data_IF_117107294533
#
_entry.id   IF_117107294533
#
_cell.length_a   1.000
_cell.length_b   1.000
_cell.length_c   1.000
_cell.angle_alpha   90.00
_cell.angle_beta   90.00
_cell.angle_gamma   90.00
#
_symmetry.space_group_name_H-M   'P 1'
#
loop_
_entity.id
_entity.type
_entity.pdbx_description
1 polymer ?
#
# COMPACT_ATOMS: atom_id res chain seq x y z
N UNK A 1 -9.48 -2.99 -0.65
CA UNK A 1 -8.86 -4.58 -0.70
C UNK A 1 -7.07 -4.33 -1.17
N UNK A 2 -6.45 -4.60 -0.16
CA UNK A 2 -4.77 -4.67 0.07
C UNK A 2 -4.37 -4.94 1.46
N UNK A 3 -4.92 -4.09 2.60
CA UNK A 3 -4.49 -4.17 3.93
C UNK A 3 -4.25 -5.91 4.05
N UNK A 4 -5.26 -6.64 3.91
CA UNK A 4 -5.03 -8.01 4.15
C UNK A 4 -3.84 -8.48 3.59
N UNK A 5 -3.65 -8.29 2.45
CA UNK A 5 -2.74 -9.17 1.13
C UNK A 5 -1.67 -8.70 1.46
N UNK A 6 -1.05 -7.11 1.80
CA UNK A 6 0.08 -6.84 2.90
C UNK A 6 0.30 -6.96 3.53
N UNK A 7 -0.76 -7.17 4.77
CA UNK A 7 -0.64 -8.00 6.08
C UNK A 7 -0.04 -9.85 5.64
N UNK A 8 -0.55 -10.11 5.04
CA UNK A 8 -0.31 -11.45 4.78
C UNK A 8 0.97 -11.45 4.07
N UNK A 9 1.69 -10.63 3.34
CA UNK A 9 2.75 -10.27 2.94
C UNK A 9 3.79 -9.81 3.83
N UNK A 10 3.66 -9.25 4.78
CA UNK A 10 4.64 -8.73 5.99
C UNK A 10 4.30 -9.57 6.95
N UNK A 11 3.51 -10.56 7.39
CA UNK A 11 3.19 -11.75 8.17
C UNK A 11 4.45 -12.79 7.44
N UNK A 12 4.24 -13.24 6.14
CA UNK A 12 5.38 -13.64 5.29
C UNK A 12 6.74 -13.63 5.33
N UNK A 13 7.29 -12.08 5.69
CA UNK A 13 8.87 -11.28 6.18
C UNK A 13 8.56 -11.27 7.81
N UNK A 14 8.14 -10.88 8.19
CA UNK A 14 8.13 -11.10 9.97
C UNK A 14 7.97 -12.92 10.60
N UNK A 15 7.55 -13.40 9.79
CA UNK A 15 7.76 -15.00 10.44
C UNK A 15 9.19 -15.46 10.22
N UNK A 16 10.11 -14.55 9.30
CA UNK A 16 11.32 -15.35 9.12
C UNK A 16 12.50 -15.13 10.57
N UNK A 17 11.89 -14.31 11.31
CA UNK A 17 12.86 -13.97 12.69
C UNK A 17 12.43 -15.01 13.52
N UNK A 18 11.30 -15.61 13.77
CA UNK A 18 10.71 -16.43 14.80
C UNK A 18 10.30 -17.29 14.48
N UNK A 19 10.05 -18.86 14.27
CA UNK A 19 10.15 -19.65 15.02
C UNK A 19 11.01 -20.95 14.46
N UNK A 20 11.86 -21.51 15.47
CA UNK A 20 11.69 -22.93 15.54
C UNK A 20 10.48 -22.98 16.69
N UNK A 21 9.84 -24.31 16.20
CA UNK A 21 8.56 -25.08 17.23
C UNK A 21 7.40 -24.12 16.37
N UNK A 22 6.40 -24.95 15.73
CA UNK A 22 5.68 -25.72 16.06
C UNK A 22 5.31 -26.57 14.63
N UNK A 23 5.96 -28.04 14.62
CA UNK A 23 5.14 -28.79 13.56
C UNK A 23 3.91 -29.55 15.11
N UNK A 24 2.68 -28.91 14.49
CA UNK A 24 1.57 -30.38 13.97
C UNK A 24 0.61 -29.53 14.32
N UNK A 25 -0.32 -30.18 13.51
CA UNK A 25 -1.79 -30.48 13.10
C UNK A 25 -2.70 -29.36 12.14
N UNK A 26 -3.67 -30.45 11.74
CA UNK A 26 -4.95 -30.07 10.49
C UNK A 26 -4.14 -29.42 9.56
N UNK A 27 -4.53 -30.38 8.54
CA UNK A 27 -4.91 -30.49 6.96
C UNK A 27 -3.57 -29.69 6.20
N UNK A 28 -2.51 -30.83 5.37
CA UNK A 28 -1.68 -30.31 4.30
C UNK A 28 -2.67 -29.76 2.98
N UNK A 29 -2.55 -28.40 3.36
CA UNK A 29 -1.79 -27.57 1.84
C UNK A 29 -0.15 -27.13 3.26
N UNK A 30 0.52 -27.87 2.74
CA UNK A 30 1.88 -27.92 2.98
C UNK A 30 2.32 -26.02 2.33
N UNK A 31 2.58 -25.34 3.19
CA UNK A 31 2.68 -24.19 3.27
C UNK A 31 4.45 -24.05 2.84
N UNK A 32 4.80 -24.99 1.71
CA UNK A 32 6.31 -24.03 1.17
C UNK A 32 7.18 -22.99 2.25
N UNK A 33 7.90 -22.93 2.74
CA UNK A 33 9.10 -22.32 3.04
C UNK A 33 10.04 -22.50 1.67
N UNK A 34 9.68 -22.28 0.61
CA UNK A 34 10.48 -21.52 -0.55
C UNK A 34 10.98 -20.45 -0.56
N UNK A 35 12.67 -20.48 -0.44
CA UNK A 35 13.36 -18.97 -1.37
C UNK A 35 12.16 -18.46 -2.60
N UNK A 36 11.73 -19.11 -3.22
CA UNK A 36 11.35 -18.76 -4.16
C UNK A 36 9.68 -19.09 -4.00
N UNK A 37 8.53 -18.40 -4.28
CA UNK A 37 6.86 -18.68 -4.87
C UNK A 37 7.19 -19.38 -5.96
N UNK A 38 6.13 -20.84 -6.01
CA UNK A 38 5.69 -21.41 -6.74
C UNK A 38 4.32 -20.64 -7.72
N UNK A 39 3.97 -21.20 -9.09
CA UNK A 39 2.82 -20.67 -9.02
C UNK A 39 1.51 -21.54 -8.52
N UNK A 40 1.88 -22.91 -8.26
CA UNK A 40 1.24 -23.45 -7.40
C UNK A 40 0.51 -22.42 -6.09
N UNK A 41 1.53 -21.48 -5.10
CA UNK A 41 1.27 -20.81 -4.41
C UNK A 41 0.72 -19.50 -4.38
N UNK A 42 1.27 -19.45 -5.47
CA UNK A 42 0.41 -17.92 -5.76
C UNK A 42 -1.36 -18.16 -6.35
N UNK A 43 -1.84 -19.50 -6.67
CA UNK A 43 -2.47 -19.72 -7.29
C UNK A 43 -3.23 -20.17 -6.32
N UNK A 44 -3.18 -20.66 -4.99
CA UNK A 44 -3.93 -21.20 -3.79
C UNK A 44 -4.14 -20.19 -3.08
N UNK A 45 -2.90 -18.29 -3.23
CA UNK A 45 -3.34 -17.51 -2.27
C UNK A 45 -4.44 -16.76 -3.09
N UNK A 46 -4.53 -16.11 -4.41
CA UNK A 46 -5.47 -15.27 -5.01
C UNK A 46 -6.51 -16.41 -4.95
N UNK A 47 -7.07 -17.75 -5.19
CA UNK A 47 -7.97 -18.53 -4.95
C UNK A 47 -8.59 -18.25 -3.66
N UNK A 48 -7.64 -18.29 -2.39
CA UNK A 48 -8.08 -18.02 -1.22
C UNK A 48 -8.71 -16.58 -1.17
N UNK A 49 -8.07 -15.33 -1.69
CA UNK A 49 -8.09 -14.36 -1.55
C UNK A 49 -9.92 -13.51 -2.29
N UNK A 50 -9.89 -13.89 -3.57
CA UNK A 50 -10.65 -13.77 -4.57
C UNK A 50 -11.66 -14.69 -4.68
N UNK A 51 -11.96 -15.59 -4.52
CA UNK A 51 -12.48 -16.91 -5.04
C UNK A 51 -11.67 -16.90 -6.36
N UNK A 52 -12.17 -18.82 -6.46
CA UNK A 52 -11.34 -19.83 -7.62
C UNK A 52 -11.30 -19.07 -9.24
N UNK A 53 -13.14 -18.55 -9.14
CA UNK A 53 -13.19 -18.26 -10.52
C UNK A 53 -12.92 -17.30 -10.81
N UNK A 54 -12.49 -15.63 -9.88
CA UNK A 54 -12.04 -14.60 -9.92
C UNK A 54 -10.58 -14.70 -9.90
N UNK A 55 -9.58 -15.84 -9.63
CA UNK A 55 -8.14 -16.15 -9.44
C UNK A 55 -8.17 -16.69 -11.28
N UNK A 56 -8.51 -17.54 -11.69
CA UNK A 56 -8.90 -18.01 -13.13
C UNK A 56 -8.90 -16.63 -14.13
N UNK A 57 -10.06 -15.63 -13.27
CA UNK A 57 -10.18 -14.53 -14.32
C UNK A 57 -8.90 -13.58 -14.45
N UNK A 58 -8.36 -13.50 -13.42
CA UNK A 58 -7.04 -12.47 -13.16
C UNK A 58 -5.84 -13.58 -14.20
N UNK A 59 -6.27 -14.48 -13.94
CA UNK A 59 -4.82 -15.09 -14.62
C UNK A 59 -5.22 -14.80 -16.46
N UNK A 60 -6.16 -14.98 -16.68
CA UNK A 60 -6.82 -15.37 -18.22
C UNK A 60 -6.51 -13.49 -18.96
N UNK A 61 -6.71 -12.91 -17.97
CA UNK A 61 -6.73 -11.12 -18.00
C UNK A 61 -4.72 -10.43 -18.00
N UNK A 62 -4.52 -11.67 -17.17
CA UNK A 62 -2.42 -11.70 -17.67
C UNK A 62 -2.02 -12.44 -18.89
N UNK A 63 -2.67 -13.05 -20.01
CA UNK A 63 -2.53 -13.57 -20.80
C UNK A 63 -1.52 -14.81 -20.10
N UNK A 64 -1.67 -15.31 -19.48
CA UNK A 64 -1.21 -16.17 -18.76
C UNK A 64 -2.41 -18.00 -18.26
N UNK A 65 -3.15 -17.95 -19.33
CA UNK A 65 -4.00 -19.31 -19.45
C UNK A 65 -3.11 -20.56 -18.99
N UNK A 66 -2.19 -20.70 -19.87
CA UNK A 66 -1.16 -21.86 -19.46
C UNK A 66 -0.73 -22.42 -18.41
N UNK A 67 -1.42 -20.99 -17.23
CA UNK A 67 -0.97 -21.18 -15.45
C UNK A 67 -2.17 -21.88 -15.01
N UNK A 68 -3.32 -21.93 -15.52
CA UNK A 68 -4.49 -22.42 -15.26
C UNK A 68 -4.06 -24.34 -14.60
N UNK A 69 -3.32 -24.78 -16.11
CA UNK A 69 -3.60 -26.12 -16.09
C UNK A 69 -1.99 -26.23 -14.64
N UNK A 70 -2.56 -27.64 -13.90
CA UNK A 70 -1.58 -27.86 -12.46
C UNK A 70 -0.33 -28.28 -13.32
N UNK A 71 0.29 -28.51 -14.68
CA UNK A 71 1.07 -28.77 -14.87
C UNK A 71 2.41 -27.74 -14.68
N UNK A 72 1.99 -26.31 -14.70
CA UNK A 72 3.26 -25.47 -14.47
C UNK A 72 2.95 -24.97 -12.63
N UNK A 73 2.25 -25.39 -11.61
CA UNK A 73 2.36 -25.64 -10.55
C UNK A 73 3.80 -25.30 -9.77
N UNK A 74 5.01 -26.17 -10.02
CA UNK A 74 6.19 -26.14 -9.32
C UNK A 74 6.97 -25.06 -10.14
N UNK A 75 6.40 -24.61 -10.98
CA UNK A 75 7.54 -23.55 -11.75
C UNK A 75 7.50 -22.49 -11.00
N UNK A 76 8.46 -21.55 -10.72
CA UNK A 76 8.79 -20.24 -10.26
C UNK A 76 7.71 -18.70 -10.82
N UNK A 77 7.39 -18.19 -9.83
CA UNK A 77 6.99 -17.13 -10.28
C UNK A 77 7.26 -16.04 -10.89
N UNK A 78 8.84 -15.85 -10.73
CA UNK A 78 9.16 -14.63 -10.95
C UNK A 78 9.21 -14.31 -12.02
N UNK A 79 8.81 -15.05 -13.49
CA UNK A 79 8.59 -14.72 -15.05
C UNK A 79 7.74 -14.28 -15.05
N UNK A 80 6.19 -14.69 -14.50
CA UNK A 80 5.10 -14.14 -14.55
C UNK A 80 4.79 -12.48 -13.63
N UNK A 81 5.60 -12.67 -12.56
CA UNK A 81 4.91 -11.40 -11.58
C UNK A 81 4.79 -9.86 -12.21
N UNK A 82 5.97 -9.52 -13.53
CA UNK A 82 5.33 -8.04 -13.50
C UNK A 82 3.61 -8.15 -14.25
N UNK A 83 3.83 -9.09 -15.47
CA UNK A 83 2.15 -9.31 -15.91
C UNK A 83 0.63 -9.28 -14.86
N UNK A 84 1.04 -10.51 -14.17
CA UNK A 84 0.13 -10.88 -12.79
C UNK A 84 0.16 -9.16 -12.10
N UNK A 85 1.09 -8.64 -11.82
CA UNK A 85 1.27 -7.37 -10.38
C UNK A 85 0.30 -6.65 -11.73
N UNK A 86 0.39 -6.27 -12.86
CA UNK A 86 0.12 -5.07 -13.50
C UNK A 86 -1.70 -5.49 -13.88
N UNK A 87 -1.93 -6.89 -14.17
CA UNK A 87 -3.66 -7.21 -14.50
C UNK A 87 -4.24 -6.81 -13.01
N UNK A 88 -3.29 -7.22 -11.77
CA UNK A 88 -4.40 -6.82 -10.13
C UNK A 88 -4.45 -5.52 -10.04
N UNK A 89 -3.47 -4.34 -10.30
CA UNK A 89 -3.56 -3.27 -10.48
C UNK A 89 -4.60 -2.37 -11.49
N UNK A 90 -4.96 -3.20 -12.55
CA UNK A 90 -5.99 -3.00 -13.48
C UNK A 90 -7.52 -2.84 -12.64
N UNK A 91 -7.68 -4.43 -12.38
CA UNK A 91 -8.86 -5.07 -12.04
C UNK A 91 -8.81 -4.38 -10.45
N UNK A 92 -8.23 -4.17 -9.61
CA UNK A 92 -8.16 -3.56 -8.18
C UNK A 92 -7.42 -2.64 -8.20
N UNK A 93 -7.98 -1.11 -8.87
CA UNK A 93 -7.10 -0.08 -9.04
C UNK A 93 -7.72 0.46 -7.83
N UNK A 94 -6.04 1.05 -7.10
CA UNK A 94 -6.25 1.78 -5.73
C UNK A 94 -7.39 3.22 -6.00
N UNK A 95 -8.52 2.93 -5.36
CA UNK A 95 -9.61 4.21 -5.65
C UNK A 95 -9.16 5.25 -4.39
N UNK A 96 -8.55 5.87 -4.75
CA UNK A 96 -8.28 7.22 -3.71
C UNK A 96 -9.22 7.98 -2.97
N UNK A 97 -10.08 7.22 -2.18
CA UNK A 97 -11.36 7.53 -1.27
C UNK A 97 -10.74 8.95 -0.58
N UNK A 98 -11.13 10.10 -0.46
CA UNK A 98 -10.88 11.07 0.77
C UNK A 98 -10.77 10.55 2.02
N UNK A 99 -11.92 9.87 1.94
CA UNK A 99 -12.69 9.30 4.10
C UNK A 99 -10.85 8.35 4.09
N UNK A 100 -10.56 7.16 3.27
CA UNK A 100 -9.81 6.47 3.84
C UNK A 100 -8.04 6.98 3.68
N UNK A 101 -8.02 8.55 3.22
CA UNK A 101 -6.65 9.05 2.69
C UNK A 101 -6.52 9.89 3.87
N UNK A 102 -7.51 10.22 4.89
CA UNK A 102 -7.39 11.03 6.07
C UNK A 102 -6.13 10.21 6.78
N UNK A 103 -5.31 11.12 7.17
CA UNK A 103 -3.94 10.52 8.15
C UNK A 103 -4.26 11.10 9.48
N UNK A 104 -3.28 10.19 10.25
CA UNK A 104 -3.05 10.24 11.56
C UNK A 104 -3.07 11.76 12.21
N UNK A 105 -3.85 12.32 12.81
CA UNK A 105 -4.03 13.10 13.66
C UNK A 105 -2.28 13.49 14.21
N UNK A 106 -1.45 14.28 14.01
CA UNK A 106 -0.11 15.04 14.81
C UNK A 106 -0.42 14.79 16.01
N UNK A 107 0.69 14.31 16.74
CA UNK A 107 0.33 13.65 18.32
C UNK A 107 1.89 15.29 18.61
N UNK A 108 0.79 15.60 19.82
CA UNK A 108 0.76 17.36 21.05
C UNK A 108 2.32 17.17 21.43
N UNK A 109 3.52 16.50 21.45
CA UNK A 109 4.74 16.39 21.48
C UNK A 109 5.32 15.81 20.01
N UNK A 110 4.66 15.62 18.82
CA UNK A 110 5.41 15.50 17.81
C UNK A 110 6.07 16.50 17.23
N UNK A 111 7.36 16.12 16.52
CA UNK A 111 8.31 16.83 15.45
C UNK A 111 7.56 17.57 14.42
N UNK A 112 7.00 18.72 13.67
CA UNK A 112 5.83 18.45 12.45
C UNK A 112 6.79 18.00 11.17
N UNK A 113 8.50 18.07 11.48
CA UNK A 113 8.76 17.48 9.82
C UNK A 113 8.69 15.91 9.91
N UNK A 114 9.54 15.11 11.71
CA UNK A 114 8.72 13.80 11.59
C UNK A 114 7.30 13.49 11.47
N UNK A 115 6.28 13.56 11.43
CA UNK A 115 4.96 14.29 11.14
C UNK A 115 5.16 13.78 9.66
N UNK A 116 5.21 14.95 9.16
CA UNK A 116 5.16 15.11 7.75
C UNK A 116 5.82 13.87 6.76
N UNK A 117 6.96 13.91 7.39
CA UNK A 117 7.40 12.60 6.54
C UNK A 117 6.42 11.14 6.75
N UNK A 118 6.22 10.84 7.79
CA UNK A 118 5.51 9.71 8.35
C UNK A 118 4.35 9.99 7.41
N UNK A 119 3.43 11.22 7.05
CA UNK A 119 2.60 11.17 6.27
C UNK A 119 2.62 11.29 4.81
N UNK A 120 3.98 11.25 4.40
CA UNK A 120 4.25 11.33 2.82
C UNK A 120 4.42 9.61 2.71
N UNK A 121 4.99 9.03 3.48
CA UNK A 121 5.49 7.00 3.55
C UNK A 121 3.80 6.48 3.69
N UNK A 122 2.87 7.40 4.71
CA UNK A 122 1.19 6.62 4.53
C UNK A 122 1.22 6.85 2.91
N UNK A 123 1.01 7.92 2.51
CA UNK A 123 0.67 8.46 1.25
C UNK A 123 0.94 7.66 0.08
N UNK A 124 2.32 7.25 -0.10
CA UNK A 124 2.93 6.11 -0.62
C UNK A 124 2.79 5.08 -0.77
N UNK A 125 2.45 4.81 0.51
CA UNK A 125 1.74 2.92 0.68
C UNK A 125 -0.01 2.80 0.29
N UNK A 126 -0.37 3.75 0.68
CA UNK A 126 -1.99 3.88 -0.05
C UNK A 126 -1.73 4.41 -1.51
N UNK A 127 -1.62 4.95 -2.02
CA UNK A 127 -1.31 5.31 -3.54
C UNK A 127 -0.55 4.72 -4.39
N UNK A 128 0.65 4.23 -3.75
CA UNK A 128 1.57 3.36 -4.72
C UNK A 128 2.18 4.76 -5.64
N UNK A 129 2.21 6.66 -5.33
CA UNK A 129 2.05 7.47 -5.76
C UNK A 129 3.25 8.38 -5.27
N UNK A 130 4.19 8.87 -5.51
CA UNK A 130 4.81 10.12 -4.93
C UNK A 130 3.79 11.45 -4.22
N UNK A 131 3.34 11.61 -3.77
CA UNK A 131 1.97 13.22 -4.02
C UNK A 131 3.06 14.71 -4.31
N UNK A 132 4.19 14.41 -5.05
CA UNK A 132 4.89 15.25 -5.83
C UNK A 132 4.22 15.07 -7.31
N UNK A 133 4.32 13.96 -7.42
CA UNK A 133 3.98 13.54 -9.16
C UNK A 133 3.38 14.14 -10.02
N UNK A 134 1.98 14.51 -9.43
CA UNK A 134 0.90 15.47 -9.89
C UNK A 134 0.59 16.59 -9.09
N UNK A 135 0.23 17.98 -10.12
CA UNK A 135 -0.18 18.58 -9.03
C UNK A 135 -1.47 18.54 -8.25
N UNK A 136 -2.60 17.52 -8.55
CA UNK A 136 -3.54 17.22 -8.01
C UNK A 136 -3.44 16.28 -6.81
N UNK A 137 -2.36 15.54 -6.79
CA UNK A 137 -1.80 14.77 -5.45
C UNK A 137 -1.12 15.62 -5.12
N UNK A 138 -0.16 16.64 -5.18
CA UNK A 138 -0.01 17.37 -4.07
C UNK A 138 -0.68 17.97 -3.54
N UNK A 139 -1.80 18.56 -3.99
CA UNK A 139 -3.17 19.42 -3.54
C UNK A 139 -4.13 18.15 -2.52
N UNK A 140 -4.69 16.75 -3.15
CA UNK A 140 -5.19 16.22 -2.30
C UNK A 140 -3.87 16.04 -0.65
N UNK A 141 -3.53 15.76 -1.21
CA UNK A 141 -2.14 15.53 0.14
C UNK A 141 -1.99 16.40 0.83
N UNK A 142 -1.83 17.60 0.67
CA UNK A 142 -1.90 18.28 1.65
C UNK A 142 -2.69 19.16 2.22
N UNK A 143 -3.74 18.80 1.53
CA UNK A 143 -5.29 18.72 2.27
C UNK A 143 -5.36 17.65 3.25
N UNK A 144 -4.99 16.48 3.07
CA UNK A 144 -5.17 15.41 3.71
C UNK A 144 -4.65 15.40 5.32
N UNK A 145 -3.10 16.58 4.88
CA UNK A 145 -2.15 16.91 6.24
C UNK A 145 -3.03 17.84 7.08
N UNK A 146 -3.50 19.37 6.48
CA UNK A 146 -4.18 20.05 6.74
C UNK A 146 -5.50 20.15 7.71
N UNK A 147 -6.34 18.41 7.35
CA UNK A 147 -7.62 18.27 7.88
C UNK A 147 -6.81 17.55 9.36
N UNK A 148 -5.31 17.00 9.61
CA UNK A 148 -5.15 16.30 10.62
C UNK A 148 -4.58 16.94 12.07
N UNK A 149 -3.86 18.31 11.60
CA UNK A 149 -3.75 19.58 12.64
C UNK A 149 -5.05 20.17 13.43
N UNK A 150 -4.18 20.19 14.67
CA UNK A 150 -4.80 21.43 15.58
C UNK A 150 -5.70 22.21 14.88
N UNK A 151 -7.26 22.95 15.26
CA UNK A 151 -7.60 24.07 14.41
C UNK A 151 -6.91 25.48 14.76
N UNK A 152 -5.98 25.40 15.51
CA UNK A 152 -5.73 27.00 15.99
C UNK A 152 -4.55 26.78 14.71
N UNK A 153 -3.38 25.45 14.30
CA UNK A 153 -2.26 25.65 13.09
C UNK A 153 -3.17 25.63 11.88
N UNK A 154 -4.60 24.89 11.55
CA UNK A 154 -5.04 25.09 10.34
C UNK A 154 -5.21 26.45 10.20
N UNK A 155 -5.83 27.21 10.97
CA UNK A 155 -6.31 28.50 10.73
C UNK A 155 -5.13 29.63 10.49
N UNK A 156 -3.95 29.36 11.20
CA UNK A 156 -2.87 29.96 10.98
C UNK A 156 -2.30 29.68 8.93
N UNK A 157 -2.48 28.52 8.60
CA UNK A 157 -2.03 27.95 7.49
C UNK A 157 -2.98 28.23 6.17
N UNK A 158 -4.20 28.89 6.86
CA UNK A 158 -5.47 29.21 5.96
C UNK A 158 -5.27 30.54 5.33
N UNK A 159 -4.61 31.17 6.48
CA UNK A 159 -3.86 32.76 6.28
C UNK A 159 -2.80 32.54 5.19
N UNK A 160 -1.91 31.73 4.48
CA UNK A 160 -0.95 31.85 4.08
C UNK A 160 -1.43 31.21 2.49
N UNK A 161 -1.57 32.71 1.30
CA UNK A 161 -2.10 32.81 0.06
C UNK A 161 -1.34 31.61 -0.82
N UNK A 162 -2.12 30.61 -1.29
CA UNK A 162 -1.68 29.83 -2.16
C UNK A 162 -0.70 28.50 -1.82
N UNK A 163 -0.67 28.47 -0.24
CA UNK A 163 -0.28 27.56 0.23
C UNK A 163 -0.33 25.71 -0.19
N UNK A 164 -2.07 25.55 -0.15
CA UNK A 164 -2.14 24.19 -0.75
C UNK A 164 -1.76 23.87 -2.21
N UNK A 165 -1.82 25.38 -3.30
CA UNK A 165 -1.70 24.93 -4.79
C UNK A 165 -0.44 25.31 -5.69
N UNK A 166 -0.25 26.39 -4.84
CA UNK A 166 0.98 26.70 -6.06
C UNK A 166 2.27 26.97 -5.31
N UNK A 167 2.29 26.87 -3.82
CA UNK A 167 3.76 26.79 -3.34
C UNK A 167 4.48 25.81 -3.24
N UNK A 168 5.78 25.75 -3.49
CA UNK A 168 6.37 23.90 -3.24
C UNK A 168 6.60 23.72 -1.75
N UNK A 169 7.04 22.71 -1.71
CA UNK A 169 6.63 21.97 -0.82
C UNK A 169 7.71 22.16 0.29
N UNK A 170 8.89 22.35 0.22
CA UNK A 170 9.73 22.98 1.33
C UNK A 170 8.58 24.40 1.52
N UNK A 171 8.56 25.14 0.80
CA UNK A 171 7.73 26.08 1.62
C UNK A 171 6.79 25.80 2.72
N UNK A 172 5.67 24.66 2.24
CA UNK A 172 4.64 24.30 2.71
C UNK A 172 4.96 23.55 3.73
N UNK A 173 6.36 22.73 4.09
CA UNK A 173 6.89 22.36 5.24
C UNK A 173 7.66 23.14 6.44
N UNK A 174 8.13 23.96 5.74
CA UNK A 174 8.65 25.42 6.60
C UNK A 174 7.81 25.98 7.08
N UNK A 175 6.53 26.59 6.48
CA UNK A 175 4.96 27.04 7.16
C UNK A 175 4.36 26.38 8.36
N UNK A 176 4.37 24.59 7.81
CA UNK A 176 3.81 23.94 9.07
C UNK A 176 4.68 23.47 10.43
N UNK A 177 6.14 23.66 10.08
CA UNK A 177 6.82 23.93 11.22
C UNK A 177 6.57 25.13 12.09
N UNK A 178 6.70 26.31 11.47
CA UNK A 178 6.37 27.68 12.28
C UNK A 178 4.86 27.43 12.56
N UNK A 179 4.26 27.26 12.14
CA UNK A 179 2.33 27.50 12.38
C UNK A 179 2.16 25.90 14.10
N UNK A 180 3.08 25.20 14.27
CA UNK A 180 3.03 24.13 15.21
C UNK A 180 3.66 24.24 16.12
N UNK A 181 4.82 25.14 15.96
CA UNK A 181 5.45 25.46 17.02
C UNK A 181 4.77 26.81 18.05
#
# INVERSE_FOLDING_TARGET
MCRDMEVMLQNYKVNRKGKKIAEKREGEIKYTVGRLMAVGDLKALLARVLGITKMESVLRSAGLDQLLDGANDGTTFDVYRVATWATLKREFPIHMDHKNMRGTPIGDTENPASFLHAQVDRWRMETEEDPETHPVFSVMFRNSVIETLPSSTRAKLEDVVGLITSKPRREFSEHLVQCSG
#
